data_IF_493151431574
#
_entry.id   IF_493151431574
#
_cell.length_a   1.000
_cell.length_b   1.000
_cell.length_c   1.000
_cell.angle_alpha   90.00
_cell.angle_beta   90.00
_cell.angle_gamma   90.00
#
_symmetry.space_group_name_H-M   'P 1'
#
loop_
_entity.id
_entity.type
_entity.pdbx_description
1 polymer ?
#
# COMPACT_ATOMS: atom_id res chain seq x y z
N UNK A 1 7.05 10.50 -1.02
CA UNK A 1 7.73 9.38 -0.25
C UNK A 1 8.33 8.91 -2.16
N UNK A 2 8.28 8.59 -3.32
CA UNK A 2 8.88 7.97 -3.76
C UNK A 2 10.17 8.28 -4.27
N UNK A 3 10.26 9.58 -3.83
CA UNK A 3 11.72 10.33 -4.07
C UNK A 3 12.44 9.79 -2.66
N UNK A 4 12.53 9.70 -1.58
CA UNK A 4 12.67 9.48 -0.71
C UNK A 4 13.35 7.28 -0.75
N UNK A 5 11.97 6.56 -1.24
CA UNK A 5 12.49 5.32 -1.57
C UNK A 5 13.33 5.63 -2.84
N UNK A 6 13.35 6.20 -4.04
CA UNK A 6 13.87 5.98 -5.13
C UNK A 6 15.66 6.07 -4.44
N UNK A 7 16.22 6.69 -3.58
CA UNK A 7 17.66 6.93 -2.85
C UNK A 7 17.90 5.73 -2.39
N UNK A 8 17.01 4.64 -1.93
CA UNK A 8 17.52 3.21 -1.02
C UNK A 8 18.52 2.59 -2.10
N UNK A 9 19.56 2.33 -1.49
CA UNK A 9 20.08 1.26 -2.20
C UNK A 9 19.75 -0.27 -2.38
N UNK A 10 19.31 -0.59 -3.92
CA UNK A 10 18.72 -1.92 -3.77
C UNK A 10 19.54 -2.92 -4.77
N UNK A 11 20.43 -2.18 -5.74
CA UNK A 11 21.57 -3.04 -6.27
C UNK A 11 22.60 -3.76 -5.24
N UNK A 12 22.86 -4.76 -5.95
CA UNK A 12 24.41 -5.54 -5.47
C UNK A 12 24.95 -4.48 -4.78
N UNK A 13 24.77 -4.93 -3.25
CA UNK A 13 25.76 -3.99 -2.42
C UNK A 13 26.76 -4.67 -2.36
N UNK A 14 27.78 -4.85 -2.73
CA UNK A 14 29.05 -5.45 -2.49
C UNK A 14 30.48 -5.11 -1.61
N UNK A 15 30.29 -5.74 -0.60
CA UNK A 15 31.78 -5.24 -0.03
C UNK A 15 33.25 -6.10 0.12
N UNK A 16 33.89 -5.82 -0.64
CA UNK A 16 34.83 -5.95 -0.89
C UNK A 16 35.35 -7.12 0.45
N UNK A 17 35.43 -6.83 1.53
CA UNK A 17 35.77 -7.46 2.80
C UNK A 17 35.06 -8.88 3.05
N UNK A 18 33.86 -8.84 2.58
CA UNK A 18 32.89 -10.21 3.11
C UNK A 18 33.60 -11.15 1.68
N UNK A 19 33.34 -12.37 2.50
CA UNK A 19 33.59 -13.57 2.10
C UNK A 19 32.54 -14.37 1.73
N UNK A 20 31.28 -14.11 1.35
CA UNK A 20 30.15 -14.18 0.89
C UNK A 20 29.57 -12.80 -0.21
N UNK A 21 30.19 -12.25 -0.50
CA UNK A 21 29.78 -10.78 -1.18
C UNK A 21 30.67 -11.13 -2.38
N UNK A 22 31.69 -11.65 -2.07
CA UNK A 22 33.10 -11.76 -3.02
C UNK A 22 33.02 -13.71 -4.07
N UNK A 23 31.80 -14.27 -3.36
CA UNK A 23 31.87 -15.63 -3.41
C UNK A 23 30.74 -15.56 -4.80
N UNK A 24 31.33 -16.75 -5.73
CA UNK A 24 30.25 -17.21 -6.78
C UNK A 24 29.20 -17.89 -6.25
N UNK A 25 29.18 -18.49 -5.34
CA UNK A 25 27.73 -19.25 -4.60
C UNK A 25 26.97 -17.64 -3.38
N UNK A 26 27.06 -16.92 -3.78
CA UNK A 26 26.38 -15.47 -3.50
C UNK A 26 24.79 -15.75 -3.56
N UNK A 27 24.75 -15.40 -4.95
CA UNK A 27 23.19 -15.91 -5.45
C UNK A 27 22.92 -17.14 -4.53
N UNK A 28 23.56 -18.25 -4.88
CA UNK A 28 22.79 -19.45 -4.37
C UNK A 28 22.37 -19.32 -2.69
N UNK A 29 23.53 -18.50 -2.48
CA UNK A 29 23.07 -18.33 -0.62
C UNK A 29 22.02 -17.58 -0.23
N UNK A 30 21.76 -16.59 -1.00
CA UNK A 30 20.88 -15.75 -0.98
C UNK A 30 19.28 -16.17 -1.34
N UNK A 31 19.39 -16.52 -2.77
CA UNK A 31 17.88 -17.76 -2.81
C UNK A 31 17.59 -18.71 -1.51
N UNK A 32 18.76 -19.44 -0.94
CA UNK A 32 18.28 -20.46 -0.14
C UNK A 32 17.84 -20.06 1.37
N UNK A 33 18.48 -18.42 1.51
CA UNK A 33 17.66 -17.82 2.58
C UNK A 33 16.40 -17.35 2.48
N UNK A 34 15.60 -16.56 0.97
CA UNK A 34 14.28 -16.64 0.35
C UNK A 34 13.81 -17.49 0.32
N UNK A 35 14.43 -19.18 0.40
CA UNK A 35 13.34 -20.06 0.68
C UNK A 35 12.96 -20.52 2.15
N UNK A 36 13.21 -20.02 2.95
CA UNK A 36 13.47 -19.82 4.31
C UNK A 36 14.50 -21.17 5.17
N UNK A 37 16.02 -21.37 4.19
CA UNK A 37 16.54 -22.42 4.82
C UNK A 37 17.33 -21.97 5.96
N UNK A 38 17.62 -22.65 7.28
CA UNK A 38 18.39 -21.93 8.18
C UNK A 38 19.86 -21.69 7.46
N UNK A 39 20.12 -20.41 8.21
CA UNK A 39 21.69 -20.25 8.29
C UNK A 39 22.65 -21.42 8.54
N UNK A 40 22.72 -22.40 9.54
CA UNK A 40 23.17 -23.34 9.61
C UNK A 40 23.19 -24.76 8.78
N UNK A 41 21.76 -24.76 8.01
CA UNK A 41 21.85 -25.62 6.67
C UNK A 41 22.56 -25.38 5.77
N UNK A 42 22.50 -23.51 5.41
CA UNK A 42 23.46 -22.91 4.48
C UNK A 42 24.54 -23.24 4.62
N UNK A 43 25.14 -22.89 5.53
CA UNK A 43 26.42 -22.95 5.52
C UNK A 43 27.13 -24.07 5.72
N UNK A 44 26.24 -25.57 6.23
CA UNK A 44 26.87 -27.21 6.07
C UNK A 44 26.57 -26.94 4.52
N UNK A 45 26.06 -26.79 3.52
CA UNK A 45 26.04 -26.89 1.96
C UNK A 45 26.87 -25.93 1.40
N UNK A 46 27.35 -25.03 2.04
CA UNK A 46 28.41 -23.91 1.17
C UNK A 46 29.46 -24.69 1.05
N UNK A 47 29.86 -25.80 2.87
CA UNK A 47 31.19 -26.13 2.73
C UNK A 47 31.17 -27.56 2.31
N UNK A 48 29.92 -27.94 1.69
CA UNK A 48 30.07 -29.08 1.12
C UNK A 48 30.58 -29.03 -0.47
N UNK A 49 29.53 -28.26 -1.19
CA UNK A 49 29.82 -27.53 -2.87
C UNK A 49 31.42 -26.77 -2.39
N UNK A 50 31.58 -26.04 -1.77
CA UNK A 50 33.15 -25.73 -1.98
C UNK A 50 34.29 -25.85 -1.43
N UNK A 51 35.32 -25.61 -1.71
CA UNK A 51 36.55 -26.10 -1.00
C UNK A 51 37.22 -25.18 -0.17
N UNK A 52 36.22 -23.89 0.04
CA UNK A 52 36.46 -22.49 0.08
C UNK A 52 35.88 -22.43 1.91
N UNK A 53 36.95 -22.09 3.04
CA UNK A 53 36.48 -21.71 4.41
C UNK A 53 35.74 -20.24 4.25
N UNK A 54 34.45 -20.62 4.23
CA UNK A 54 33.41 -19.62 4.11
C UNK A 54 32.84 -20.16 5.89
N UNK A 55 32.84 -19.40 6.94
CA UNK A 55 32.72 -19.62 8.25
C UNK A 55 31.11 -19.51 8.36
N UNK A 56 30.68 -20.38 8.96
CA UNK A 56 29.27 -19.79 9.48
C UNK A 56 28.94 -18.47 10.08
N UNK A 57 29.64 -17.91 10.60
CA UNK A 57 29.95 -16.38 10.95
C UNK A 57 30.01 -15.04 10.30
N UNK A 58 30.32 -15.75 8.95
CA UNK A 58 30.85 -15.11 7.78
C UNK A 58 29.24 -14.46 6.85
N UNK A 59 28.62 -16.31 6.63
CA UNK A 59 27.38 -16.47 6.02
C UNK A 59 26.10 -15.64 6.55
N UNK A 60 26.30 -15.86 8.48
CA UNK A 60 25.33 -15.25 9.29
C UNK A 60 25.39 -13.37 9.24
N UNK A 61 26.33 -13.08 9.25
CA UNK A 61 26.83 -11.93 9.25
C UNK A 61 26.46 -11.38 7.59
N UNK A 62 26.95 -11.73 6.97
CA UNK A 62 26.20 -11.46 5.06
C UNK A 62 24.19 -11.49 4.94
N UNK A 63 24.46 -12.78 5.65
CA UNK A 63 22.43 -12.88 5.36
C UNK A 63 21.79 -11.37 6.20
N UNK A 64 22.08 -11.23 7.60
CA UNK A 64 21.53 -10.29 8.42
C UNK A 64 22.06 -8.58 7.47
N UNK A 65 23.93 -8.40 7.69
CA UNK A 65 23.57 -7.66 7.66
C UNK A 65 23.91 -6.42 6.22
N UNK A 66 24.14 -7.67 5.05
CA UNK A 66 24.22 -7.02 3.73
C UNK A 66 23.03 -7.49 2.85
N UNK A 67 22.41 -8.44 3.32
CA UNK A 67 21.12 -9.29 2.45
C UNK A 67 20.04 -8.69 2.88
N UNK A 68 19.64 -8.55 4.16
CA UNK A 68 19.06 -8.09 5.04
C UNK A 68 18.76 -6.71 4.66
N UNK A 69 19.24 -6.23 5.41
CA UNK A 69 19.11 -4.26 4.66
C UNK A 69 18.78 -4.43 3.18
N UNK A 70 19.38 -5.14 2.32
CA UNK A 70 18.97 -5.11 0.44
C UNK A 70 17.64 -5.31 0.44
N UNK A 71 17.26 -6.47 1.50
CA UNK A 71 15.86 -6.73 1.26
C UNK A 71 14.50 -5.83 2.03
N UNK A 72 15.08 -5.14 2.85
CA UNK A 72 14.56 -4.45 3.64
C UNK A 72 14.24 -3.26 3.26
N UNK A 73 15.25 -2.54 2.11
CA UNK A 73 15.26 -1.30 1.53
C UNK A 73 14.49 -1.81 0.09
N UNK A 74 14.58 -2.95 -0.45
CA UNK A 74 14.06 -3.93 -1.68
C UNK A 74 12.04 -3.72 -0.96
N UNK A 75 11.40 -3.54 -0.23
CA UNK A 75 10.21 -3.82 0.89
C UNK A 75 9.78 -2.43 1.06
N UNK A 76 10.88 -1.57 1.27
CA UNK A 76 10.47 -0.17 1.39
C UNK A 76 10.47 0.86 -0.01
N UNK A 77 10.76 0.05 -0.64
CA UNK A 77 10.82 0.52 -1.80
C UNK A 77 9.08 0.20 -2.44
N UNK A 78 9.06 -1.18 -2.46
CA UNK A 78 7.99 -1.66 -3.38
C UNK A 78 6.39 -0.97 -2.14
N UNK A 79 6.68 -0.29 -1.05
CA UNK A 79 5.54 -0.10 -0.02
C UNK A 79 5.32 1.35 -0.21
N UNK A 80 6.90 2.05 -0.68
CA UNK A 80 6.40 3.23 -1.02
C UNK A 80 5.89 3.66 -2.30
N UNK A 81 6.23 2.72 -3.44
CA UNK A 81 5.24 2.71 -4.85
C UNK A 81 3.47 2.16 -4.45
N UNK A 82 3.77 1.12 -3.42
CA UNK A 82 2.15 1.13 -4.03
C UNK A 82 1.56 2.55 -3.15
N UNK A 83 2.26 3.39 -2.06
CA UNK A 83 1.93 4.47 -1.41
C UNK A 83 1.45 5.36 -2.35
N UNK A 84 2.65 5.26 -3.12
CA UNK A 84 2.32 6.59 -4.25
C UNK A 84 1.24 6.44 -4.86
N UNK A 85 1.23 4.95 -5.77
CA UNK A 85 -0.19 4.76 -6.49
C UNK A 85 -1.76 4.77 -5.45
N UNK A 86 -1.35 4.63 -4.65
CA UNK A 86 -2.44 4.96 -3.43
C UNK A 86 -2.75 6.70 -3.31
N UNK A 87 -1.87 7.06 -3.19
CA UNK A 87 -2.00 8.84 -2.83
C UNK A 87 -2.11 9.70 -4.23
N UNK A 88 -2.72 8.79 -5.17
CA UNK A 88 -2.97 9.45 -6.50
C UNK A 88 -4.57 8.65 -6.43
N UNK A 89 -5.17 8.59 -5.73
CA UNK A 89 -6.33 8.01 -5.39
C UNK A 89 -7.21 9.15 -4.97
N UNK A 90 -7.34 9.98 -5.70
CA UNK A 90 -8.27 11.38 -5.66
C UNK A 90 -9.57 11.52 -4.71
N UNK A 91 -9.47 11.27 -3.21
CA UNK A 91 -10.72 11.87 -2.48
C UNK A 91 -11.46 12.79 -3.45
N UNK A 92 -11.90 13.72 -4.15
CA UNK A 92 -12.50 14.67 -4.76
C UNK A 92 -12.81 13.70 -6.02
N UNK A 93 -12.48 12.79 -7.31
CA UNK A 93 -12.87 11.31 -7.57
C UNK A 93 -14.30 11.35 -6.74
N UNK A 94 -13.96 11.12 -5.81
CA UNK A 94 -15.22 10.15 -5.11
C UNK A 94 -16.57 10.94 -4.81
N UNK A 95 -15.93 12.45 -4.92
CA UNK A 95 -17.23 13.53 -4.50
C UNK A 95 -17.38 14.22 -5.74
N UNK A 96 -17.12 14.16 -6.89
CA UNK A 96 -17.79 14.81 -8.14
C UNK A 96 -18.35 13.72 -8.62
N UNK A 97 -18.16 12.16 -8.44
CA UNK A 97 -18.66 10.90 -9.04
C UNK A 97 -20.28 11.18 -7.98
N UNK A 98 -20.05 10.93 -7.23
CA UNK A 98 -21.58 11.13 -5.94
C UNK A 98 -22.54 11.82 -6.83
N UNK A 99 -21.73 13.39 -6.43
CA UNK A 99 -22.65 14.70 -7.50
C UNK A 99 -23.38 14.43 -8.60
N UNK A 100 -22.21 13.72 -9.62
CA UNK A 100 -22.80 13.79 -11.32
C UNK A 100 -24.08 12.18 -10.69
N UNK A 101 -23.59 11.51 -9.76
CA UNK A 101 -24.85 10.37 -9.61
C UNK A 101 -26.26 11.09 -9.60
N UNK A 102 -26.32 12.01 -8.40
CA UNK A 102 -27.00 12.70 -7.62
C UNK A 102 -27.75 13.50 -8.63
N UNK A 103 -27.01 14.26 -9.37
CA UNK A 103 -27.77 15.05 -10.56
C UNK A 103 -28.26 14.73 -11.90
N UNK A 104 -27.38 13.69 -12.10
CA UNK A 104 -28.14 12.39 -13.09
C UNK A 104 -29.58 11.34 -13.13
N UNK A 105 -29.51 11.49 -11.41
CA UNK A 105 -30.68 10.45 -10.96
C UNK A 105 -31.97 11.37 -10.90
N UNK A 106 -31.95 12.75 -10.46
CA UNK A 106 -32.64 13.85 -10.51
C UNK A 106 -33.20 13.96 -12.01
N UNK A 107 -32.40 14.22 -12.75
CA UNK A 107 -33.36 14.54 -14.01
C UNK A 107 -33.76 12.78 -14.69
N UNK A 108 -33.15 11.72 -14.48
CA UNK A 108 -34.20 11.19 -15.30
C UNK A 108 -35.31 10.75 -14.45
N UNK A 109 -35.86 11.46 -12.71
CA UNK A 109 -36.44 11.29 -12.53
C UNK A 109 -37.69 12.51 -13.27
N UNK A 110 -37.29 13.22 -13.37
CA UNK A 110 -37.75 14.49 -14.16
C UNK A 110 -38.34 14.10 -14.88
N UNK A 111 -37.77 13.60 -16.01
CA UNK A 111 -38.43 13.46 -17.66
C UNK A 111 -39.39 11.86 -17.39
N UNK A 112 -38.79 11.38 -16.71
CA UNK A 112 -39.57 10.33 -16.35
C UNK A 112 -41.56 10.78 -15.27
N UNK A 113 -41.59 11.81 -14.73
CA UNK A 113 -42.32 12.04 -13.83
C UNK A 113 -43.10 13.12 -15.41
N UNK A 114 -43.04 13.64 -16.14
CA UNK A 114 -43.17 14.55 -17.28
C UNK A 114 -44.58 13.45 -17.74
N UNK A 115 -45.97 13.17 -17.04
CA UNK A 115 -46.58 11.89 -17.08
C UNK A 115 -48.17 12.23 -18.14
N UNK A 116 -48.37 13.86 -18.38
CA UNK A 116 -50.13 14.06 -18.55
C UNK A 116 -50.01 14.64 -20.23
N UNK A 117 -49.12 15.60 -20.34
CA UNK A 117 -49.11 16.73 -21.43
C UNK A 117 -48.76 16.23 -22.88
N UNK A 118 -47.04 15.59 -22.46
CA UNK A 118 -46.39 14.96 -23.93
C UNK A 118 -46.89 13.45 -24.50
N UNK A 119 -47.38 13.75 -25.71
CA UNK A 119 -47.73 12.97 -26.30
C UNK A 119 -46.34 11.59 -26.58
N UNK A 120 -47.30 10.41 -26.66
CA UNK A 120 -46.65 8.91 -26.85
C UNK A 120 -45.31 8.74 -27.12
N UNK A 121 -45.41 9.59 -28.52
CA UNK A 121 -43.56 9.51 -29.60
C UNK A 121 -42.50 10.49 -28.15
N UNK A 122 -42.92 11.62 -27.58
CA UNK A 122 -41.95 11.99 -26.52
C UNK A 122 -41.73 11.33 -25.50
N UNK A 123 -42.97 10.48 -24.59
CA UNK A 123 -43.03 9.90 -23.69
C UNK A 123 -41.51 8.57 -23.73
N UNK A 124 -41.84 8.14 -25.34
CA UNK A 124 -40.86 7.24 -25.82
C UNK A 124 -39.57 7.39 -25.65
N UNK A 125 -39.36 8.57 -26.01
CA UNK A 125 -37.68 9.32 -26.07
C UNK A 125 -37.23 9.64 -24.79
N UNK A 126 -38.27 9.79 -23.83
CA UNK A 126 -37.82 10.40 -22.53
C UNK A 126 -37.32 9.36 -21.78
N UNK A 127 -38.04 7.81 -21.66
CA UNK A 127 -38.10 6.58 -21.22
C UNK A 127 -36.49 6.51 -21.57
N UNK A 128 -36.31 6.21 -23.04
CA UNK A 128 -34.93 5.90 -23.65
C UNK A 128 -33.72 6.77 -23.65
N UNK A 129 -34.38 8.34 -22.75
CA UNK A 129 -33.47 8.69 -22.48
C UNK A 129 -33.12 8.63 -20.98
N UNK A 130 -33.94 8.33 -20.63
CA UNK A 130 -33.81 8.16 -19.16
C UNK A 130 -33.06 6.52 -18.84
N UNK A 131 -33.30 5.69 -19.73
CA UNK A 131 -32.49 4.42 -19.83
C UNK A 131 -31.01 4.35 -19.97
N UNK A 132 -30.45 5.43 -20.96
CA UNK A 132 -29.20 5.96 -21.62
C UNK A 132 -28.58 6.33 -20.05
N UNK A 133 -29.42 7.14 -19.33
CA UNK A 133 -28.85 8.11 -18.37
C UNK A 133 -28.89 7.24 -17.10
N UNK A 134 -29.91 6.10 -16.84
CA UNK A 134 -29.48 5.66 -16.01
C UNK A 134 -28.33 4.36 -16.22
N UNK A 135 -27.65 4.24 -17.16
CA UNK A 135 -26.47 3.60 -17.71
C UNK A 135 -25.65 3.87 -17.31
N UNK A 136 -25.32 5.64 -17.50
CA UNK A 136 -24.29 5.97 -17.32
C UNK A 136 -23.99 6.59 -16.02
N UNK A 137 -24.74 6.65 -14.59
CA UNK A 137 -24.92 6.30 -13.62
C UNK A 137 -24.38 4.83 -12.84
N UNK A 138 -24.85 3.70 -13.86
CA UNK A 138 -24.29 2.35 -13.63
C UNK A 138 -22.39 2.81 -13.86
N UNK A 139 -22.18 2.77 -14.44
CA UNK A 139 -20.80 3.04 -14.70
C UNK A 139 -20.14 4.15 -14.15
N UNK A 140 -20.63 5.17 -13.48
CA UNK A 140 -19.94 6.04 -12.22
C UNK A 140 -20.31 5.14 -11.17
N UNK A 141 -21.42 4.67 -10.81
CA UNK A 141 -20.91 3.38 -9.40
C UNK A 141 -20.16 1.94 -9.50
N UNK A 142 -19.71 1.82 -10.72
CA UNK A 142 -18.79 1.05 -10.81
C UNK A 142 -17.44 1.68 -10.60
N UNK A 143 -17.21 2.77 -11.35
CA UNK A 143 -16.05 3.27 -10.63
C UNK A 143 -15.55 3.86 -9.15
N UNK A 144 -16.56 4.16 -8.93
CA UNK A 144 -17.06 4.41 -7.23
C UNK A 144 -16.61 3.07 -6.75
N UNK A 145 -16.88 2.11 -6.74
CA UNK A 145 -16.56 0.72 -6.23
C UNK A 145 -15.29 0.27 -6.67
N UNK A 146 -14.40 0.99 -7.65
CA UNK A 146 -13.12 0.20 -7.89
C UNK A 146 -12.29 1.33 -7.02
N UNK A 147 -12.56 2.74 -7.18
CA UNK A 147 -11.86 3.78 -6.34
C UNK A 147 -11.91 2.94 -4.78
N UNK A 148 -12.88 2.33 -4.44
CA UNK A 148 -13.54 2.59 -2.59
C UNK A 148 -12.14 0.68 -2.85
N UNK A 149 -12.42 0.04 -3.22
CA UNK A 149 -12.07 -1.50 -3.44
C UNK A 149 -9.95 -0.94 -3.08
N UNK A 150 -9.96 0.04 -3.98
CA UNK A 150 -8.55 0.63 -3.94
C UNK A 150 -7.76 1.31 -2.87
N UNK A 151 -8.97 2.24 -1.94
CA UNK A 151 -8.74 2.65 -1.09
C UNK A 151 -8.70 1.99 0.46
N UNK A 152 -9.24 0.95 0.23
CA UNK A 152 -9.46 -0.07 1.68
C UNK A 152 -8.13 -0.44 1.83
N UNK A 153 -7.21 -0.56 1.28
CA UNK A 153 -5.76 -1.30 1.93
C UNK A 153 -4.77 0.09 2.40
N UNK A 154 -5.62 1.32 1.88
CA UNK A 154 -4.93 2.46 2.35
C UNK A 154 -4.86 2.69 4.44
N UNK A 155 -6.71 2.73 3.91
CA UNK A 155 -7.14 2.84 5.42
C UNK A 155 -6.22 1.67 6.34
N UNK A 156 -6.12 0.42 5.65
CA UNK A 156 -5.83 -0.17 6.89
C UNK A 156 -4.09 -0.39 7.35
N UNK A 157 -3.65 0.44 6.34
CA UNK A 157 -1.70 0.49 6.48
C UNK A 157 -1.95 1.92 7.51
N UNK A 158 -2.68 2.75 7.30
CA UNK A 158 -2.48 3.73 8.13
C UNK A 158 -3.50 3.43 9.70
N UNK A 159 -4.45 2.63 9.68
CA UNK A 159 -5.02 2.44 11.03
C UNK A 159 -4.17 1.28 11.84
N UNK A 160 -3.35 0.55 10.76
CA UNK A 160 -1.96 -0.36 11.23
C UNK A 160 -1.11 0.35 12.00
N UNK A 161 -0.64 1.57 11.25
CA UNK A 161 0.49 2.47 11.16
C UNK A 161 0.23 3.32 12.80
N UNK A 162 -0.95 3.60 13.01
CA UNK A 162 -1.75 4.30 14.28
C UNK A 162 -1.58 3.67 15.20
N UNK A 163 -1.90 2.42 15.45
CA UNK A 163 -1.96 1.04 16.46
C UNK A 163 -0.61 0.68 16.74
N UNK A 164 0.36 0.79 15.51
CA UNK A 164 1.68 0.27 16.40
C UNK A 164 2.75 1.81 16.84
N UNK A 165 1.98 2.77 16.54
CA UNK A 165 2.52 3.92 17.14
C UNK A 165 2.01 4.34 18.55
N UNK A 166 0.65 3.75 18.91
CA UNK A 166 -0.21 3.82 20.02
C UNK A 166 0.64 2.64 21.14
N UNK A 167 0.99 1.80 20.34
CA UNK A 167 1.51 0.18 21.44
C UNK A 167 2.74 1.43 21.70
N UNK A 168 3.57 1.72 21.04
CA UNK A 168 5.00 1.94 20.67
C UNK A 168 5.10 2.93 22.12
N UNK A 169 4.18 4.07 21.96
CA UNK A 169 3.99 5.29 22.70
C UNK A 169 3.21 4.86 24.21
N UNK A 170 2.97 4.03 24.52
CA UNK A 170 2.81 3.04 25.60
C UNK A 170 3.67 2.03 26.07
N UNK A 171 4.76 1.82 25.80
CA UNK A 171 5.20 0.20 25.61
C UNK A 171 6.85 1.55 26.13
N UNK A 172 7.23 2.70 25.72
CA UNK A 172 8.45 2.91 25.55
C UNK A 172 8.36 4.17 26.59
N UNK A 173 9.49 3.84 27.48
CA UNK A 173 10.31 5.24 28.10
C UNK A 173 11.00 6.54 28.54
N UNK A 174 11.41 6.42 27.38
CA UNK A 174 11.95 7.31 26.38
C UNK A 174 11.65 8.70 26.09
N UNK A 175 11.38 9.55 26.81
CA UNK A 175 10.87 10.91 26.62
C UNK A 175 11.45 11.59 25.10
N UNK A 176 12.47 11.45 24.75
CA UNK A 176 13.19 11.46 23.05
C UNK A 176 12.18 10.41 22.13
N UNK A 177 12.30 9.49 22.30
CA UNK A 177 11.14 8.22 21.16
C UNK A 177 10.18 8.81 21.21
N UNK A 178 9.34 9.05 22.69
CA UNK A 178 8.10 9.11 22.66
C UNK A 178 7.88 10.93 21.88
N UNK A 179 8.55 11.89 21.88
CA UNK A 179 8.33 12.90 21.60
C UNK A 179 8.34 12.65 20.14
N UNK A 180 9.23 12.17 19.62
CA UNK A 180 9.40 11.73 17.99
C UNK A 180 8.34 10.98 17.32
N UNK A 181 7.33 10.04 18.43
CA UNK A 181 6.39 9.65 17.72
C UNK A 181 5.28 10.88 17.75
N UNK A 182 5.61 11.25 18.67
CA UNK A 182 3.99 12.57 18.97
C UNK A 182 4.06 13.18 17.41
N UNK A 183 5.12 13.75 16.46
CA UNK A 183 5.85 14.28 16.07
C UNK A 183 5.08 13.70 14.79
N UNK A 184 5.13 12.48 14.49
CA UNK A 184 5.20 11.87 13.39
C UNK A 184 3.22 11.31 13.30
N UNK A 185 3.07 11.65 14.46
CA UNK A 185 1.53 11.43 14.23
C UNK A 185 1.05 12.78 14.09
N UNK A 186 1.67 13.62 14.38
CA UNK A 186 1.15 15.25 14.46
C UNK A 186 1.21 15.42 12.68
N UNK A 187 2.45 15.42 12.13
CA UNK A 187 2.26 15.02 10.86
C UNK A 187 1.52 14.40 10.05
N UNK A 188 1.09 12.85 10.40
CA UNK A 188 0.39 12.06 9.82
C UNK A 188 -1.16 12.84 10.16
N UNK A 189 -1.80 13.49 10.70
CA UNK A 189 -3.18 14.02 11.24
C UNK A 189 -3.05 15.30 9.90
N UNK A 190 -2.06 16.11 10.29
CA UNK A 190 -1.95 17.46 9.50
C UNK A 190 -1.79 16.85 7.84
N UNK A 191 -1.13 16.05 7.17
CA UNK A 191 -1.78 15.64 5.49
C UNK A 191 -2.56 14.49 5.19
N UNK A 192 -2.77 13.75 6.74
CA UNK A 192 -3.76 12.89 5.58
C UNK A 192 -5.12 12.98 6.13
N UNK A 193 -5.20 13.79 7.76
CA UNK A 193 -6.72 14.10 7.87
C UNK A 193 -7.07 13.43 8.91
N UNK A 194 -8.35 14.06 9.77
CA UNK A 194 -8.95 12.93 10.76
C UNK A 194 -9.16 11.36 10.62
N UNK A 195 -8.29 10.27 10.21
CA UNK A 195 -9.09 9.24 10.20
C UNK A 195 -9.77 8.72 11.34
N UNK A 196 -10.87 9.04 11.50
CA UNK A 196 -11.76 8.25 13.18
C UNK A 196 -11.92 6.82 12.51
N UNK A 197 -11.59 6.01 13.82
CA UNK A 197 -11.60 4.87 14.11
C UNK A 197 -13.10 4.25 14.50
N UNK A 198 -13.96 4.27 13.33
CA UNK A 198 -15.21 3.74 13.98
C UNK A 198 -15.30 2.48 13.64
N UNK A 199 -14.57 1.63 14.95
CA UNK A 199 -14.20 0.21 15.38
C UNK A 199 -13.91 0.05 17.08
N UNK A 200 -14.65 0.69 17.61
CA UNK A 200 -14.79 0.46 19.05
C UNK A 200 -15.56 0.99 19.68
N UNK A 201 -17.13 0.56 19.08
CA UNK A 201 -18.12 -0.03 20.11
C UNK A 201 -18.50 -1.43 19.62
N UNK A 202 -18.51 -1.95 20.37
CA UNK A 202 -19.50 -3.51 20.66
C UNK A 202 -18.76 -3.85 21.98
N UNK A 203 -19.01 -3.85 23.01
CA UNK A 203 -19.00 -4.46 24.63
C UNK A 203 -19.52 -4.94 24.64
#
# INVERSE_FOLDING_TARGET
MESFAQGLPVDNIFYENCKVCISPLKSQIEDMCDRGISHLQISKWVKSETKEDISYGSIHNHLINHYGVKNDNRKIKDYAKQISQWSNLSRQDEAIMNRYITMLDREASLLLSEGKEVSMSERRKNIETAVKVAQVIGSFRDKLREIKSLQKPVELVITSLNRIIQIKLDSDSSPEIRHVLLDIVEQLKKEVGDISIEGEQNG
#
